data_IF_472071607407
#
_entry.id   IF_472071607407
#
_cell.length_a   1.000
_cell.length_b   1.000
_cell.length_c   1.000
_cell.angle_alpha   90.00
_cell.angle_beta   90.00
_cell.angle_gamma   90.00
#
_symmetry.space_group_name_H-M   'P 1'
#
loop_
_entity.id
_entity.type
_entity.pdbx_description
1 polymer ?
#
# COMPACT_ATOMS: atom_id res chain seq x y z
N UNK A 1 27.85 5.62 7.58
CA UNK A 1 26.49 6.38 6.79
C UNK A 1 25.42 5.70 6.80
N UNK A 2 24.56 5.62 7.09
CA UNK A 2 23.18 4.60 7.32
C UNK A 2 22.51 5.17 5.56
N UNK A 3 22.14 4.21 5.21
CA UNK A 3 21.45 4.44 3.42
C UNK A 3 19.74 4.15 3.87
N UNK A 4 19.43 4.34 4.92
CA UNK A 4 18.32 4.16 5.14
C UNK A 4 17.23 2.98 4.28
N UNK A 5 17.92 2.13 4.21
CA UNK A 5 17.53 0.57 3.76
C UNK A 5 17.40 0.34 2.40
N UNK A 6 18.34 1.79 1.73
CA UNK A 6 19.05 1.47 0.03
C UNK A 6 19.84 0.25 -0.48
N UNK A 7 21.10 0.06 0.89
CA UNK A 7 21.50 -0.72 0.82
C UNK A 7 20.82 -2.05 0.80
N UNK A 8 19.92 -2.69 1.78
CA UNK A 8 19.16 -3.77 1.86
C UNK A 8 17.91 -4.02 0.55
N UNK A 9 17.28 -2.76 0.05
CA UNK A 9 16.93 -3.19 -0.66
C UNK A 9 17.22 -3.37 -2.33
N UNK A 10 18.92 -2.98 -2.74
CA UNK A 10 19.76 -3.07 -3.71
C UNK A 10 20.20 -4.26 -3.28
N UNK A 11 20.70 -5.22 -2.52
CA UNK A 11 21.09 -6.12 -2.37
C UNK A 11 20.44 -7.34 -2.44
N UNK A 12 18.92 -6.84 -1.94
CA UNK A 12 17.53 -7.81 -2.22
C UNK A 12 17.34 -7.81 -3.96
N UNK A 13 16.98 -6.97 -4.45
CA UNK A 13 16.30 -6.67 -6.49
C UNK A 13 17.47 -7.12 -6.82
N UNK A 14 18.18 -6.91 -6.46
CA UNK A 14 19.40 -6.74 -7.26
C UNK A 14 19.52 -8.56 -8.41
N UNK A 15 18.48 -9.67 -8.50
CA UNK A 15 18.87 -11.02 -8.74
C UNK A 15 19.33 -10.97 -10.24
N UNK A 16 19.92 -11.99 -10.60
CA UNK A 16 20.54 -12.47 -11.75
C UNK A 16 19.03 -13.11 -12.52
N UNK A 17 19.08 -13.05 -13.86
CA UNK A 17 18.20 -13.82 -14.31
C UNK A 17 18.52 -14.94 -14.07
N UNK A 18 17.07 -15.72 -14.20
CA UNK A 18 16.74 -16.77 -14.14
C UNK A 18 15.82 -17.27 -12.27
N UNK A 19 16.43 -16.00 -11.32
CA UNK A 19 16.46 -16.16 -10.20
C UNK A 19 15.56 -14.95 -9.61
N UNK A 20 14.41 -15.10 -10.08
CA UNK A 20 13.59 -13.55 -9.83
C UNK A 20 13.05 -13.65 -8.23
N UNK A 21 12.92 -12.25 -7.73
CA UNK A 21 12.73 -12.22 -5.94
C UNK A 21 11.40 -11.30 -6.13
N UNK A 22 10.14 -10.79 -5.28
CA UNK A 22 9.53 -10.20 -5.35
C UNK A 22 9.63 -9.31 -4.12
N UNK A 23 10.61 -8.21 -4.38
CA UNK A 23 11.04 -7.15 -3.84
C UNK A 23 9.37 -6.10 -3.29
N UNK A 24 9.29 -5.80 -1.99
CA UNK A 24 8.51 -4.79 -1.53
C UNK A 24 9.20 -3.43 -0.95
N UNK A 25 8.26 -2.47 -0.60
CA UNK A 25 8.73 -1.54 -0.05
C UNK A 25 9.81 -1.56 1.10
N UNK A 26 10.67 -0.59 1.39
CA UNK A 26 11.45 -0.87 2.70
C UNK A 26 10.67 -0.55 3.86
N UNK A 27 10.96 -0.98 4.80
CA UNK A 27 10.28 -1.69 5.79
C UNK A 27 8.80 -1.78 5.62
N UNK A 28 8.30 -2.10 4.55
CA UNK A 28 6.85 -3.04 4.16
C UNK A 28 6.30 -3.48 4.64
N UNK A 29 6.52 -4.53 5.73
CA UNK A 29 6.38 -6.10 6.39
C UNK A 29 5.13 -6.08 5.84
N UNK A 30 3.85 -5.40 5.60
CA UNK A 30 2.55 -6.01 6.35
C UNK A 30 2.32 -5.96 4.41
N UNK A 31 3.11 -5.52 3.34
CA UNK A 31 3.09 -5.27 1.98
C UNK A 31 3.73 -6.77 1.77
N UNK A 32 4.70 -7.30 1.83
CA UNK A 32 5.29 -8.53 2.04
C UNK A 32 4.04 -9.88 2.40
N UNK A 33 3.21 -8.94 3.52
CA UNK A 33 2.30 -10.75 4.29
C UNK A 33 1.27 -10.53 3.01
N UNK A 34 0.78 -9.04 2.34
CA UNK A 34 -0.10 -9.16 1.92
C UNK A 34 0.01 -9.79 0.38
N UNK A 35 1.06 -9.54 -0.40
CA UNK A 35 1.89 -10.52 -1.45
C UNK A 35 1.92 -11.84 -1.31
N UNK A 36 1.98 -12.42 -0.21
CA UNK A 36 2.31 -13.84 0.00
C UNK A 36 0.57 -14.00 0.06
N UNK A 37 -0.11 -13.65 0.67
CA UNK A 37 -1.90 -13.95 1.14
C UNK A 37 -2.05 -14.01 -0.76
N UNK A 38 -2.07 -13.35 -1.18
CA UNK A 38 -2.50 -13.14 -2.61
C UNK A 38 -2.08 -14.17 -3.27
N UNK A 39 -0.95 -14.50 -3.27
CA UNK A 39 -0.28 -15.47 -4.02
C UNK A 39 -1.37 -17.14 -3.81
N UNK A 40 -0.96 -16.88 -2.54
CA UNK A 40 -1.94 -18.60 -1.72
C UNK A 40 -3.20 -18.31 -2.25
N UNK A 41 -4.23 -16.87 -1.89
CA UNK A 41 -5.45 -16.83 -2.62
C UNK A 41 -5.65 -17.11 -4.24
N UNK A 42 -4.61 -17.40 -4.71
CA UNK A 42 -4.83 -18.32 -6.14
C UNK A 42 -5.22 -19.74 -6.45
N UNK A 43 -4.98 -20.24 -5.41
CA UNK A 43 -5.39 -21.75 -5.34
C UNK A 43 -6.26 -22.33 -4.19
N UNK A 44 -6.47 -20.75 -2.88
CA UNK A 44 -7.98 -21.04 -2.29
C UNK A 44 -8.73 -19.77 -2.06
N UNK A 45 -10.05 -20.39 -2.54
CA UNK A 45 -11.02 -20.04 -2.73
C UNK A 45 -11.70 -19.09 -1.53
N UNK A 46 -11.17 -19.81 0.04
CA UNK A 46 -12.04 -18.93 1.34
C UNK A 46 -11.01 -17.76 1.39
N UNK A 47 -9.35 -17.62 1.41
CA UNK A 47 -8.63 -16.87 1.31
C UNK A 47 -8.53 -15.80 0.47
N UNK A 48 -9.16 -15.97 -1.00
CA UNK A 48 -9.26 -15.11 -1.92
C UNK A 48 -10.96 -14.39 -1.69
N UNK A 49 -11.56 -14.90 -0.97
CA UNK A 49 -13.02 -14.19 -0.84
C UNK A 49 -12.82 -13.20 0.35
N UNK A 50 -11.50 -13.65 1.41
CA UNK A 50 -11.18 -12.38 2.66
C UNK A 50 -10.69 -11.33 1.87
N UNK A 51 -9.53 -12.17 1.27
CA UNK A 51 -8.77 -10.44 0.48
C UNK A 51 -9.77 -9.31 -0.21
N UNK A 52 -10.80 -10.14 -1.04
CA UNK A 52 -11.92 -9.21 -1.66
C UNK A 52 -12.71 -8.42 -0.65
N UNK A 53 -12.84 -8.71 0.21
CA UNK A 53 -13.66 -8.29 1.54
C UNK A 53 -12.26 -7.06 2.39
N UNK A 54 -11.28 -7.31 2.58
CA UNK A 54 -10.18 -6.79 3.00
C UNK A 54 -10.27 -5.35 1.36
N UNK A 55 -9.64 -5.72 0.87
CA UNK A 55 -10.04 -4.71 -0.36
C UNK A 55 -11.03 -3.43 -0.71
N UNK A 56 -12.15 -3.87 -0.71
CA UNK A 56 -13.40 -3.13 -0.17
C UNK A 56 -13.31 -2.46 1.04
N UNK A 57 -13.10 -2.90 1.85
CA UNK A 57 -12.84 -2.13 3.36
C UNK A 57 -11.70 -1.00 2.97
N UNK A 58 -10.84 -1.83 2.60
CA UNK A 58 -9.52 -0.40 2.19
C UNK A 58 -9.92 0.49 1.25
N UNK A 59 -10.96 0.19 0.36
CA UNK A 59 -11.18 1.12 -0.22
C UNK A 59 -12.45 2.46 0.30
N UNK A 60 -12.84 1.82 1.18
CA UNK A 60 -14.08 2.73 1.55
C UNK A 60 -13.38 3.23 2.41
N UNK A 61 -12.44 2.88 3.38
CA UNK A 61 -11.56 3.97 4.30
C UNK A 61 -11.05 5.17 3.25
N UNK A 62 -10.59 4.52 2.22
CA UNK A 62 -9.55 5.89 1.61
C UNK A 62 -10.32 6.57 0.86
N UNK A 63 -11.90 6.60 0.61
CA UNK A 63 -12.77 6.90 0.14
C UNK A 63 -13.11 7.86 1.30
N UNK A 64 -13.71 7.43 2.07
CA UNK A 64 -14.26 8.28 3.68
C UNK A 64 -13.42 9.50 3.98
N UNK A 65 -11.74 8.86 4.18
CA UNK A 65 -10.75 10.04 4.25
C UNK A 65 -10.61 10.80 3.51
N UNK A 66 -11.12 10.48 2.17
CA UNK A 66 -10.51 11.56 0.83
C UNK A 66 -12.04 12.85 1.29
N UNK A 67 -13.46 12.00 1.25
CA UNK A 67 -14.31 13.08 2.16
C UNK A 67 -14.07 14.33 2.82
N UNK A 68 -13.74 13.16 4.06
CA UNK A 68 -13.21 14.50 4.84
C UNK A 68 -12.08 15.65 5.07
N UNK A 69 -11.33 15.39 3.94
CA UNK A 69 -10.03 15.87 3.72
C UNK A 69 -10.80 17.01 2.94
N UNK A 70 -11.28 16.87 1.54
CA UNK A 70 -12.00 17.97 0.64
C UNK A 70 -13.26 18.79 1.71
N UNK A 71 -14.07 18.24 2.66
CA UNK A 71 -15.01 19.31 3.00
C UNK A 71 -14.13 20.31 4.00
N UNK A 72 -12.85 19.98 4.81
CA UNK A 72 -12.27 20.64 5.31
C UNK A 72 -11.35 21.72 4.78
N UNK A 73 -11.10 21.84 3.26
CA UNK A 73 -10.36 22.23 2.43
C UNK A 73 -11.67 23.50 1.67
N UNK A 74 -12.59 23.07 1.59
CA UNK A 74 -13.93 23.83 1.27
C UNK A 74 -14.12 24.63 2.51
N UNK A 75 -14.12 24.35 3.69
CA UNK A 75 -14.04 25.23 4.84
C UNK A 75 -13.00 25.98 4.61
N UNK A 76 -11.88 25.67 4.48
CA UNK A 76 -10.83 27.17 4.54
C UNK A 76 -11.02 27.71 3.45
N UNK A 77 -11.46 27.55 2.43
CA UNK A 77 -11.91 28.24 0.55
C UNK A 77 -12.33 29.79 1.65
N UNK A 78 -13.23 29.62 2.74
CA UNK A 78 -14.59 30.56 3.07
C UNK A 78 -14.01 31.88 4.47
N UNK A 79 -12.24 31.47 4.42
CA UNK A 79 -11.64 32.14 5.48
C UNK A 79 -10.24 33.23 5.46
N UNK A 80 -9.80 32.80 3.69
CA UNK A 80 -8.78 33.88 3.55
C UNK A 80 -8.99 34.03 2.16
N UNK A 81 -9.07 35.96 2.08
CA UNK A 81 -8.62 37.10 0.72
C UNK A 81 -9.87 37.30 0.15
N UNK A 82 -11.01 37.45 0.18
CA UNK A 82 -11.53 38.43 -0.06
C UNK A 82 -11.45 39.89 -0.04
N UNK A 83 -10.83 40.91 -0.45
CA UNK A 83 -10.24 42.23 -0.37
C UNK A 83 -9.29 42.24 0.73
#
# INVERSE_FOLDING_TARGET
KYLDGMDSLLSIVQMPAGVPVATVSVGGARNAGLLAARILAASDPALRERMGEFLQELNAQATEKGKRLRSKVQGSDSFGFGK
#
